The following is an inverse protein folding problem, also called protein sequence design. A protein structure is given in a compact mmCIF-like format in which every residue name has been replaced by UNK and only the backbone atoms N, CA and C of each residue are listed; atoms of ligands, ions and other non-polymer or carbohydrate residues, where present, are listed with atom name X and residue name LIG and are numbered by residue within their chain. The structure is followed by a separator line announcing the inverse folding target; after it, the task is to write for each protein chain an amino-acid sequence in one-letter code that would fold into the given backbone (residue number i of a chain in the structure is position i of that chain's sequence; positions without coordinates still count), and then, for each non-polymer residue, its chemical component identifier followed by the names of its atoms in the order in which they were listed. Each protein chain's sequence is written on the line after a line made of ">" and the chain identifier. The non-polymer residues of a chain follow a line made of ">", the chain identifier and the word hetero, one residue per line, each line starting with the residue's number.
data_IF_902804262217
#
_entry.id   IF_902804262217
#
_cell.length_a   1.000
_cell.length_b   1.000
_cell.length_c   1.000
_cell.angle_alpha   90.00
_cell.angle_beta   90.00
_cell.angle_gamma   90.00
#
_symmetry.space_group_name_H-M   'P 1'
#
loop_
_entity.id
_entity.type
_entity.pdbx_description
1 polymer ?
#
# COMPACT_ATOMS: atom_id res chain seq x y z
N UNK A 1 8.39 34.89 -5.48
CA UNK A 1 9.37 35.95 -3.87
C UNK A 1 11.09 35.48 -3.92
N UNK A 2 11.85 35.95 -4.24
CA UNK A 2 13.86 35.56 -3.90
C UNK A 2 13.70 35.46 -2.56
N UNK A 3 13.67 34.37 -2.26
CA UNK A 3 14.74 34.28 -0.97
C UNK A 3 16.07 35.68 -0.26
N UNK A 4 16.09 35.86 0.57
CA UNK A 4 17.46 36.96 1.33
C UNK A 4 18.36 35.76 1.36
N UNK A 5 19.29 36.44 0.59
CA UNK A 5 20.75 36.11 1.47
C UNK A 5 21.12 35.13 2.88
N UNK A 6 20.92 34.04 2.44
CA UNK A 6 21.46 33.07 3.70
C UNK A 6 22.46 33.12 4.75
N UNK A 7 23.08 33.32 5.92
CA UNK A 7 24.02 33.35 6.84
C UNK A 7 25.27 32.16 6.02
N UNK A 8 26.64 32.74 5.99
CA UNK A 8 27.40 32.01 5.56
C UNK A 8 28.20 31.05 6.62
N UNK A 9 28.80 30.24 6.21
CA UNK A 9 30.14 29.52 7.31
C UNK A 9 30.35 29.80 8.03
N UNK A 10 31.31 31.12 7.83
CA UNK A 10 32.16 31.82 8.84
C UNK A 10 31.23 33.13 9.65
N UNK A 11 30.01 33.03 8.83
CA UNK A 11 28.70 34.23 10.07
C UNK A 11 28.42 33.39 10.40
N UNK A 12 27.85 31.98 10.07
CA UNK A 12 27.51 31.22 11.16
C UNK A 12 28.25 30.85 12.97
N UNK A 13 29.90 30.64 12.05
CA UNK A 13 30.56 30.38 13.09
C UNK A 13 30.77 31.53 14.51
N UNK A 14 30.75 32.53 13.65
CA UNK A 14 30.99 34.14 14.28
C UNK A 14 29.54 33.92 15.02
N UNK A 15 28.56 33.67 14.73
CA UNK A 15 27.22 33.90 15.80
C UNK A 15 27.39 33.22 16.51
N UNK A 16 27.98 31.18 16.91
CA UNK A 16 28.17 30.50 17.60
C UNK A 16 29.42 30.84 18.97
N UNK A 17 30.04 31.47 18.45
CA UNK A 17 31.49 32.12 19.42
C UNK A 17 30.41 33.11 20.47
N UNK A 18 29.37 34.60 19.20
CA UNK A 18 29.08 35.31 20.18
C UNK A 18 27.82 34.79 21.25
N UNK A 19 27.39 33.87 21.08
CA UNK A 19 26.14 33.26 21.34
C UNK A 19 26.52 32.53 22.87
N UNK A 20 27.88 32.34 23.04
CA UNK A 20 28.78 31.04 23.98
C UNK A 20 29.19 31.88 24.79
N UNK A 21 29.22 33.35 24.18
CA UNK A 21 29.88 34.62 25.33
C UNK A 21 28.64 35.32 25.75
N UNK A 22 27.38 34.86 25.52
CA UNK A 22 26.18 35.12 25.99
C UNK A 22 25.82 36.74 25.11
N UNK A 23 26.15 37.06 24.57
CA UNK A 23 25.97 38.19 23.48
C UNK A 23 24.27 38.17 23.06
N UNK A 24 23.67 39.82 23.60
CA UNK A 24 22.48 40.26 23.04
C UNK A 24 22.42 40.38 20.95
N UNK A 25 21.00 38.95 21.01
CA UNK A 25 21.01 39.01 19.35
C UNK A 25 21.21 40.27 18.81
N UNK A 26 21.14 41.63 19.55
CA UNK A 26 21.05 42.65 19.01
C UNK A 26 22.72 43.05 19.17
N UNK A 27 23.51 42.88 19.32
CA UNK A 27 24.73 43.35 19.52
C UNK A 27 25.70 42.06 18.47
N UNK A 28 25.29 41.38 18.43
CA UNK A 28 25.54 40.39 17.21
C UNK A 28 25.17 40.55 16.18
N UNK A 29 23.80 41.32 15.35
CA UNK A 29 23.21 41.53 14.55
C UNK A 29 23.88 42.97 14.22
N UNK A 30 24.86 43.49 15.04
CA UNK A 30 25.46 44.75 14.76
C UNK A 30 26.44 44.78 14.13
N UNK A 31 27.56 43.63 15.27
CA UNK A 31 28.42 43.58 14.79
C UNK A 31 28.67 42.16 13.25
N UNK A 32 28.12 41.63 12.77
CA UNK A 32 27.78 40.39 11.84
C UNK A 32 27.31 41.62 10.31
N UNK A 33 26.44 42.55 10.79
CA UNK A 33 26.00 43.53 9.92
C UNK A 33 25.06 42.46 9.39
N UNK A 34 23.98 41.66 9.90
CA UNK A 34 23.29 40.60 9.61
C UNK A 34 21.45 41.07 10.23
N UNK A 35 20.68 41.22 9.83
CA UNK A 35 19.14 41.24 10.10
C UNK A 35 19.06 40.42 11.43
N UNK A 36 18.41 41.02 12.36
CA UNK A 36 18.50 40.41 13.49
C UNK A 36 17.31 39.37 13.27
N UNK A 37 16.34 39.00 12.35
CA UNK A 37 15.77 37.96 11.92
C UNK A 37 15.98 36.86 11.65
N UNK A 38 17.19 37.30 10.74
CA UNK A 38 18.36 35.57 10.12
C UNK A 38 18.89 35.41 11.19
N UNK A 39 19.50 36.33 12.11
CA UNK A 39 19.95 35.47 13.39
C UNK A 39 19.10 34.69 14.28
N UNK A 40 18.23 35.27 14.78
CA UNK A 40 16.96 34.92 15.45
C UNK A 40 16.64 33.07 14.66
N UNK A 41 16.46 33.17 13.16
CA UNK A 41 16.01 32.01 12.44
C UNK A 41 17.03 31.05 13.00
N UNK A 42 18.37 31.58 12.66
CA UNK A 42 19.64 30.26 12.68
C UNK A 42 19.94 30.34 14.21
N UNK A 43 19.74 30.78 15.06
CA UNK A 43 19.66 30.41 16.78
C UNK A 43 18.77 29.45 17.58
N UNK A 44 17.72 29.97 16.70
CA UNK A 44 16.46 28.97 17.00
C UNK A 44 16.52 27.52 16.18
N UNK A 45 17.35 27.22 15.61
CA UNK A 45 17.53 26.31 14.86
C UNK A 45 19.13 26.01 13.68
N UNK A 46 19.83 25.73 14.38
CA UNK A 46 21.31 26.00 13.54
C UNK A 46 21.38 24.36 12.57
N UNK A 47 21.21 23.61 13.25
CA UNK A 47 21.36 22.49 12.16
C UNK A 47 20.59 22.32 10.88
N UNK A 48 19.41 22.54 11.06
CA UNK A 48 18.60 23.11 9.65
C UNK A 48 18.19 24.11 9.25
N UNK A 49 19.03 25.03 9.86
CA UNK A 49 19.25 26.46 8.92
C UNK A 49 19.21 26.34 7.28
N UNK A 50 19.16 27.38 6.64
CA UNK A 50 19.46 26.70 4.79
C UNK A 50 18.51 25.92 4.32
N UNK A 51 18.39 25.02 4.80
CA UNK A 51 17.76 23.60 4.36
C UNK A 51 16.53 24.22 3.58
N UNK A 52 16.16 23.46 2.53
CA UNK A 52 15.02 23.78 2.09
C UNK A 52 13.87 22.58 2.71
N UNK A 53 12.85 23.28 3.49
CA UNK A 53 12.04 22.25 3.42
C UNK A 53 11.23 21.96 2.32
N UNK A 54 11.23 20.10 2.18
CA UNK A 54 10.50 19.55 1.44
C UNK A 54 8.96 20.09 1.82
N UNK A 55 8.35 20.69 0.79
CA UNK A 55 6.70 21.03 1.26
C UNK A 55 5.82 19.61 0.82
N UNK A 56 6.65 18.51 1.12
CA UNK A 56 6.05 17.46 0.35
C UNK A 56 5.79 17.38 -0.59
N UNK A 57 4.71 15.83 -0.65
CA UNK A 57 4.24 15.53 -2.15
C UNK A 57 3.37 16.81 -2.66
N UNK A 58 3.20 17.44 -3.71
CA UNK A 58 2.23 18.16 -3.75
C UNK A 58 0.81 18.01 -3.61
N UNK A 59 -0.02 18.97 -3.01
CA UNK A 59 -1.32 18.54 -2.12
C UNK A 59 -1.92 18.33 -3.89
N UNK A 60 -3.03 17.52 -3.52
CA UNK A 60 -3.93 16.59 -4.79
C UNK A 60 -5.11 18.13 -4.77
N UNK A 61 -5.34 18.94 -4.01
CA UNK A 61 -6.38 19.54 -4.55
C UNK A 61 -5.61 21.35 -3.94
N UNK A 62 -6.43 22.36 -4.40
CA UNK A 62 -5.73 23.53 -4.35
C UNK A 62 -6.56 24.01 -3.13
N UNK A 63 -6.22 25.27 -2.15
CA UNK A 63 -7.21 25.85 -1.27
C UNK A 63 -8.27 26.34 -1.82
N UNK A 64 -8.06 26.91 -2.94
CA UNK A 64 -9.51 27.31 -3.65
C UNK A 64 -10.56 26.09 -3.85
N UNK A 65 -10.50 24.66 -4.50
CA UNK A 65 -11.31 23.88 -4.49
C UNK A 65 -11.72 23.06 -3.33
N UNK A 66 -10.87 23.22 -2.21
CA UNK A 66 -11.01 22.91 -1.01
C UNK A 66 -12.12 23.78 -0.11
N UNK A 67 -12.02 25.21 -0.41
CA UNK A 67 -13.12 26.15 -0.31
C UNK A 67 -13.87 26.33 -1.18
N UNK A 68 -14.28 25.75 -2.77
CA UNK A 68 -15.21 25.21 -2.87
C UNK A 68 -16.11 24.44 -2.68
N UNK A 69 -15.56 23.03 -2.31
CA UNK A 69 -15.70 21.66 -2.38
C UNK A 69 -17.02 22.31 -0.54
N UNK A 70 -16.15 23.14 0.45
CA UNK A 70 -17.07 23.08 1.28
C UNK A 70 -18.00 23.96 1.21
N UNK A 71 -17.86 25.24 0.55
CA UNK A 71 -19.33 25.93 0.20
C UNK A 71 -20.23 25.28 -0.88
N UNK A 72 -19.63 24.15 -1.71
CA UNK A 72 -20.72 23.27 -2.35
C UNK A 72 -21.18 22.03 -1.43
N UNK A 73 -20.68 21.37 -0.34
CA UNK A 73 -21.49 20.44 0.55
C UNK A 73 -22.09 21.44 0.58
N UNK A 74 -23.81 21.13 1.03
CA UNK A 74 -24.60 21.97 1.37
C UNK A 74 -24.69 21.57 2.87
N UNK A 75 -25.18 23.02 4.06
CA UNK A 75 -25.27 22.69 5.36
C UNK A 75 -26.56 21.90 5.58
N UNK A 76 -27.10 20.66 4.62
CA UNK A 76 -27.44 19.34 5.08
C UNK A 76 -26.88 18.59 6.51
N UNK A 77 -27.45 18.42 7.26
CA UNK A 77 -27.03 17.34 8.39
C UNK A 77 -27.00 16.00 7.86
N UNK A 78 -26.92 15.67 6.67
CA UNK A 78 -25.87 14.13 6.29
C UNK A 78 -24.97 14.29 6.39
N UNK A 79 -24.47 13.54 7.37
CA UNK A 79 -23.32 12.59 7.45
C UNK A 79 -23.17 12.39 6.34
N UNK A 80 -21.24 11.92 6.40
CA UNK A 80 -20.85 11.28 4.92
C UNK A 80 -21.59 9.95 5.45
N UNK A 81 -21.60 9.52 6.41
CA UNK A 81 -22.65 8.34 7.04
C UNK A 81 -23.67 8.10 6.49
N UNK A 82 -24.62 8.90 6.20
CA UNK A 82 -25.66 9.07 5.32
C UNK A 82 -25.68 9.45 3.77
N UNK A 83 -24.90 8.73 2.96
CA UNK A 83 -24.90 8.45 1.65
C UNK A 83 -24.92 7.38 1.73
N UNK A 84 -25.70 6.51 1.17
CA UNK A 84 -25.62 5.23 0.73
C UNK A 84 -24.07 4.23 1.09
N UNK A 85 -23.64 3.87 2.06
CA UNK A 85 -22.29 3.00 2.12
C UNK A 85 -22.31 1.97 0.62
N UNK A 86 -21.52 2.60 0.02
CA UNK A 86 -21.48 1.00 -1.27
C UNK A 86 -21.36 -0.01 -0.90
N UNK A 87 -20.52 -0.37 0.29
CA UNK A 87 -20.23 -1.94 0.94
C UNK A 87 -21.40 -2.64 1.75
N UNK A 88 -22.37 -1.30 2.21
CA UNK A 88 -24.01 -1.99 2.71
C UNK A 88 -24.43 -2.60 1.83
N UNK A 89 -24.73 -1.86 0.93
CA UNK A 89 -25.13 -2.22 -0.60
C UNK A 89 -24.75 -3.41 -1.26
N UNK A 90 -23.47 -3.78 -1.36
CA UNK A 90 -23.31 -5.21 -1.65
C UNK A 90 -23.20 -6.46 -1.19
N UNK A 91 -23.13 -6.06 0.59
CA UNK A 91 -23.53 -7.09 1.87
C UNK A 91 -25.05 -7.14 1.26
N UNK A 92 -26.18 -6.34 1.71
CA UNK A 92 -27.54 -6.25 1.86
C UNK A 92 -27.75 -7.20 0.71
N UNK A 93 -26.90 -7.36 -0.72
CA UNK A 93 -27.48 -7.88 -2.05
C UNK A 93 -27.17 -8.82 -1.90
N UNK A 94 -26.18 -9.63 -1.44
CA UNK A 94 -25.73 -10.99 -1.08
C UNK A 94 -26.26 -11.72 -0.77
N UNK A 95 -27.12 -11.10 0.83
CA UNK A 95 -27.64 -11.35 1.92
C UNK A 95 -29.15 -11.52 1.24
N UNK A 96 -29.55 -10.62 0.58
CA UNK A 96 -31.11 -11.20 -0.05
C UNK A 96 -31.06 -12.07 -1.25
N UNK A 97 -29.75 -12.51 -1.53
CA UNK A 97 -29.71 -13.70 -2.47
C UNK A 97 -29.02 -14.19 -2.15
N UNK A 98 -29.34 -14.56 -0.59
CA UNK A 98 -28.98 -16.11 0.19
C UNK A 98 -27.87 -16.69 -0.37
N UNK A 99 -26.25 -15.46 -0.67
CA UNK A 99 -25.19 -15.68 -1.11
C UNK A 99 -24.62 -16.20 0.01
N UNK A 100 -24.07 -17.76 0.48
CA UNK A 100 -22.96 -17.36 1.31
C UNK A 100 -21.33 -17.14 1.40
N UNK A 101 -21.18 -15.62 1.57
CA UNK A 101 -19.70 -15.05 1.57
C UNK A 101 -18.50 -16.41 2.26
N UNK A 102 -18.03 -16.53 1.45
CA UNK A 102 -16.45 -17.07 2.21
C UNK A 102 -16.18 -15.95 3.25
N UNK A 103 -15.10 -16.07 4.11
CA UNK A 103 -14.12 -15.38 4.74
C UNK A 103 -12.78 -15.72 4.64
N UNK A 104 -12.81 -14.74 3.16
CA UNK A 104 -11.23 -14.92 2.64
C UNK A 104 -10.01 -13.65 3.53
N UNK A 105 -9.05 -14.52 3.31
CA UNK A 105 -7.91 -13.70 4.19
C UNK A 105 -7.24 -12.67 2.79
N UNK A 106 -7.20 -11.73 3.48
CA UNK A 106 -6.42 -10.75 2.84
C UNK A 106 -4.97 -11.08 2.83
N UNK A 107 -4.80 -10.51 1.33
CA UNK A 107 -3.47 -10.43 0.36
C UNK A 107 -2.98 -12.19 0.04
N UNK A 108 -3.75 -13.05 -0.19
CA UNK A 108 -3.71 -14.46 -0.36
C UNK A 108 -4.01 -14.82 -1.93
N UNK A 109 -3.67 -14.39 -3.13
CA UNK A 109 -4.32 -15.05 -3.98
C UNK A 109 -3.98 -16.47 -4.31
N UNK A 110 -2.64 -16.70 -3.71
CA UNK A 110 -2.67 -18.46 -3.83
C UNK A 110 -3.24 -19.39 -3.52
N UNK A 111 -4.35 -19.00 -2.91
CA UNK A 111 -5.70 -19.40 -2.77
C UNK A 111 -6.75 -19.35 -3.46
N UNK A 112 -6.70 -18.66 -4.39
CA UNK A 112 -7.80 -18.07 -5.45
C UNK A 112 -7.63 -19.19 -6.30
N UNK A 113 -8.65 -20.05 -6.89
CA UNK A 113 -8.69 -21.13 -7.79
C UNK A 113 -8.51 -20.08 -9.00
N UNK A 114 -9.03 -19.13 -9.17
CA UNK A 114 -9.32 -18.35 -10.27
C UNK A 114 -8.01 -17.53 -11.11
N UNK A 115 -6.98 -17.82 -10.47
CA UNK A 115 -5.29 -17.41 -10.56
C UNK A 115 -4.95 -18.29 -11.30
N UNK A 116 -4.96 -19.60 -10.70
CA UNK A 116 -4.76 -20.90 -11.44
C UNK A 116 -5.56 -20.57 -13.17
N UNK A 117 -6.78 -20.39 -13.01
CA UNK A 117 -8.00 -20.27 -14.02
C UNK A 117 -6.43 -19.28 -15.44
N UNK A 118 -6.35 -17.81 -14.95
CA UNK A 118 -5.83 -16.74 -15.49
C UNK A 118 -4.82 -17.08 -15.95
N UNK A 119 -3.81 -18.02 -15.21
CA UNK A 119 -2.60 -18.72 -16.06
C UNK A 119 -2.43 -19.55 -16.55
N UNK A 120 -3.61 -20.28 -17.19
CA UNK A 120 -3.58 -21.13 -18.11
C UNK A 120 -4.17 -20.71 -19.02
N UNK A 121 -5.27 -19.76 -19.19
CA UNK A 121 -6.13 -19.30 -20.41
C UNK A 121 -4.86 -18.01 -20.69
N UNK A 122 -4.06 -17.40 -20.04
CA UNK A 122 -2.86 -16.46 -20.64
C UNK A 122 -1.92 -17.17 -21.51
N UNK A 123 -1.73 -18.59 -21.09
CA UNK A 123 -0.66 -19.44 -21.92
C UNK A 123 -1.28 -19.62 -23.04
N UNK A 124 -2.34 -20.14 -22.85
CA UNK A 124 -2.63 -20.31 -24.05
C UNK A 124 -3.62 -19.50 -25.22
N UNK A 125 -3.83 -18.43 -24.66
CA UNK A 125 -3.96 -17.16 -25.33
C UNK A 125 -3.03 -16.94 -26.30
N UNK A 126 -1.90 -16.70 -25.50
CA UNK A 126 -0.46 -16.09 -25.99
C UNK A 126 0.49 -17.01 -26.57
N UNK A 127 0.15 -18.13 -26.77
CA UNK A 127 0.67 -19.30 -27.29
C UNK A 127 1.39 -19.01 -28.60
N UNK A 128 2.96 -19.63 -28.77
CA UNK A 128 3.89 -19.07 -29.43
C UNK A 128 4.15 -17.43 -30.00
N UNK A 129 3.65 -16.74 -28.71
CA UNK A 129 3.40 -15.37 -29.30
C UNK A 129 2.61 -14.42 -29.79
N UNK A 130 1.81 -15.25 -30.05
CA UNK A 130 0.29 -15.03 -30.55
C UNK A 130 0.10 -13.28 -30.27
N UNK A 131 -0.12 -12.54 -31.41
CA UNK A 131 -0.58 -11.14 -30.77
C UNK A 131 -2.13 -10.64 -31.72
N UNK A 132 -2.82 -10.16 -30.84
CA UNK A 132 -3.96 -9.77 -31.81
C UNK A 132 -3.90 -7.96 -31.64
N UNK A 133 -4.85 -7.60 -32.85
CA UNK A 133 -4.84 -6.21 -33.57
C UNK A 133 -6.11 -5.57 -33.35
N UNK A 134 -7.24 -6.40 -32.87
CA UNK A 134 -7.94 -5.92 -32.38
C UNK A 134 -8.90 -6.46 -30.96
N UNK A 135 -9.63 -5.64 -30.26
CA UNK A 135 -10.29 -6.22 -29.28
C UNK A 135 -11.47 -7.63 -29.42
N UNK A 136 -11.88 -7.47 -30.82
CA UNK A 136 -13.06 -8.76 -31.10
C UNK A 136 -12.17 -9.64 -31.23
N UNK A 137 -10.53 -9.68 -32.30
CA UNK A 137 -9.90 -11.26 -32.12
C UNK A 137 -9.55 -11.83 -30.83
N UNK A 138 -9.21 -10.65 -30.06
CA UNK A 138 -8.96 -11.12 -28.85
C UNK A 138 -9.95 -11.62 -27.85
N UNK A 139 -11.41 -11.11 -27.94
CA UNK A 139 -12.24 -11.62 -27.37
C UNK A 139 -12.56 -13.36 -27.63
N UNK A 140 -12.75 -13.15 -28.70
CA UNK A 140 -12.55 -14.51 -29.65
C UNK A 140 -12.05 -15.48 -29.67
N UNK A 141 -10.68 -15.41 -29.25
CA UNK A 141 -9.61 -16.25 -28.97
C UNK A 141 -9.59 -16.72 -27.60
N UNK A 142 -9.82 -15.72 -26.49
CA UNK A 142 -10.32 -16.04 -25.24
C UNK A 142 -11.53 -16.68 -24.76
N UNK A 143 -12.51 -16.62 -25.73
CA UNK A 143 -14.14 -17.41 -25.65
C UNK A 143 -13.34 -18.82 -26.18
N UNK A 144 -12.86 -18.58 -27.39
CA UNK A 144 -12.25 -19.98 -27.74
C UNK A 144 -11.82 -21.18 -26.83
N UNK A 145 -10.58 -20.27 -26.72
CA UNK A 145 -9.69 -21.38 -25.49
C UNK A 145 -10.41 -21.49 -24.07
N UNK A 146 -10.84 -20.90 -23.99
CA UNK A 146 -11.70 -20.73 -22.20
C UNK A 146 -12.62 -22.17 -22.54
N UNK A 147 -13.39 -22.24 -23.96
CA UNK A 147 -14.44 -23.13 -23.82
C UNK A 147 -13.22 -25.08 -23.64
N UNK A 148 -12.42 -24.78 -24.08
CA UNK A 148 -11.26 -26.26 -23.93
C UNK A 148 -11.30 -26.30 -22.52
N UNK A 149 -10.96 -25.46 -21.75
CA UNK A 149 -11.03 -26.16 -20.07
C UNK A 149 -12.02 -26.84 -19.83
N UNK A 150 -11.49 -28.34 -19.36
CA UNK A 150 -12.46 -29.07 -18.69
C UNK A 150 -12.64 -29.15 -17.77
N UNK A 151 -14.19 -29.31 -17.40
CA UNK A 151 -14.81 -29.42 -15.93
C UNK A 151 -14.14 -30.05 -14.58
N UNK A 152 -13.60 -31.04 -15.34
CA UNK A 152 -12.67 -31.87 -14.39
C UNK A 152 -11.72 -31.32 -14.28
N UNK A 153 -10.90 -30.73 -15.11
CA UNK A 153 -9.86 -29.41 -14.15
C UNK A 153 -10.48 -28.53 -12.97
N UNK A 154 -11.44 -27.91 -13.66
CA UNK A 154 -11.79 -26.91 -12.19
C UNK A 154 -12.02 -27.68 -11.06
N UNK A 155 -13.16 -28.92 -11.51
CA UNK A 155 -12.92 -29.70 -9.48
C UNK A 155 -12.16 -29.83 -9.30
N UNK A 156 -11.00 -30.29 -9.92
CA UNK A 156 -9.39 -30.82 -9.05
C UNK A 156 -8.99 -29.68 -8.83
N UNK A 157 -8.88 -28.24 -9.20
CA UNK A 157 -8.50 -26.93 -8.24
C UNK A 157 -9.13 -26.47 -7.37
N UNK A 158 -10.48 -26.79 -7.11
CA UNK A 158 -11.16 -26.31 -6.42
C UNK A 158 -10.99 -27.41 -5.14
N UNK A 159 -10.89 -28.63 -5.10
CA UNK A 159 -10.51 -29.57 -4.19
C UNK A 159 -9.28 -29.49 -3.68
N UNK A 160 -8.00 -29.00 -4.31
CA UNK A 160 -6.98 -28.90 -4.19
C UNK A 160 -6.75 -27.90 -3.24
N UNK A 161 -7.40 -26.45 -3.50
CA UNK A 161 -7.13 -25.39 -2.99
C UNK A 161 -7.92 -25.63 -1.32
N UNK A 162 -9.17 -26.57 -1.68
CA UNK A 162 -9.67 -27.01 -0.18
C UNK A 162 -9.25 -27.64 0.97
N UNK A 163 -7.99 -28.29 0.16
CA UNK A 163 -7.29 -29.21 0.90
C UNK A 163 -5.99 -28.27 1.54
N UNK A 164 -5.86 -27.50 0.56
CA UNK A 164 -4.08 -26.21 0.94
C UNK A 164 -5.21 -25.30 1.96
N UNK A 165 -6.36 -25.36 2.10
CA UNK A 165 -6.61 -24.67 3.30
C UNK A 165 -6.96 -25.34 4.16
N UNK A 166 -7.42 -26.54 4.83
CA UNK A 166 -7.38 -27.79 5.79
C UNK A 166 -6.19 -27.67 6.40
N UNK A 167 -4.95 -27.48 5.37
CA UNK A 167 -3.42 -27.87 6.07
C UNK A 167 -2.85 -26.47 6.25
N UNK A 168 -3.45 -25.49 5.77
CA UNK A 168 -2.65 -24.12 6.49
C UNK A 168 -3.59 -23.92 7.90
N UNK A 169 -4.38 -24.60 8.35
CA UNK A 169 -5.27 -24.08 9.34
C UNK A 169 -4.19 -25.39 10.44
N UNK A 170 -3.56 -24.87 11.28
CA UNK A 170 -3.69 -25.88 12.89
C UNK A 170 -4.37 -27.17 13.12
N UNK A 171 -4.34 -28.12 13.37
CA UNK A 171 -5.55 -29.09 13.47
C UNK A 171 -5.55 -29.28 14.94
N UNK A 172 -6.74 -28.45 15.40
CA UNK A 172 -7.48 -27.93 16.30
C UNK A 172 -8.02 -26.60 16.94
N UNK A 173 -6.67 -25.88 15.96
CA UNK A 173 -7.23 -24.39 15.90
C UNK A 173 -8.90 -23.89 15.61
N UNK A 174 -9.64 -22.89 16.64
CA UNK A 174 -10.61 -22.80 16.27
C UNK A 174 -10.87 -21.48 14.90
N UNK A 175 -11.59 -21.28 13.86
CA UNK A 175 -11.53 -20.52 12.65
C UNK A 175 -11.19 -19.36 13.04
N UNK A 176 -11.58 -18.85 14.55
CA UNK A 176 -11.69 -17.31 14.92
C UNK A 176 -10.42 -17.25 15.62
N UNK A 177 -9.59 -17.88 16.03
CA UNK A 177 -8.25 -17.51 16.90
C UNK A 177 -7.50 -17.30 16.14
N UNK A 178 -6.78 -17.79 15.25
CA UNK A 178 -5.67 -18.08 14.04
C UNK A 178 -6.11 -16.55 13.44
N UNK A 179 -7.01 -15.69 13.39
CA UNK A 179 -7.61 -14.35 13.15
C UNK A 179 -7.27 -13.38 14.05
N UNK A 180 -7.38 -13.74 15.38
CA UNK A 180 -6.88 -13.28 16.76
C UNK A 180 -4.95 -13.47 16.78
N UNK A 181 -4.66 -14.13 16.32
CA UNK A 181 -3.08 -14.30 16.62
C UNK A 181 -2.59 -13.67 15.26
N UNK A 182 -2.86 -13.22 14.05
CA UNK A 182 -2.21 -12.71 13.39
C UNK A 182 -2.32 -10.90 13.58
N UNK A 183 -3.69 -10.52 13.86
CA UNK A 183 -3.88 -9.34 14.55
C UNK A 183 -2.80 -8.48 15.69
N UNK A 184 -2.32 -10.10 16.09
CA UNK A 184 -1.38 -9.10 17.84
C UNK A 184 0.26 -9.46 17.00
N UNK A 185 0.78 -9.53 15.91
CA UNK A 185 2.09 -9.59 15.40
C UNK A 185 2.76 -9.99 16.07
N UNK A 186 2.81 -11.18 16.70
CA UNK A 186 3.49 -12.53 17.24
C UNK A 186 4.66 -13.18 15.88
N UNK A 187 5.92 -12.61 15.97
CA UNK A 187 6.43 -13.44 14.83
C UNK A 187 6.29 -15.17 15.34
N UNK A 188 6.14 -15.43 14.26
CA UNK A 188 6.29 -17.10 14.14
C UNK A 188 8.02 -17.38 14.02
N UNK A 189 8.87 -18.20 14.66
CA UNK A 189 9.97 -18.81 14.50
C UNK A 189 10.26 -19.51 13.52
N UNK A 190 11.50 -19.42 12.98
CA UNK A 190 11.90 -19.94 11.74
C UNK A 190 11.67 -20.97 11.09
N UNK A 191 11.34 -21.08 9.93
CA UNK A 191 10.66 -22.31 9.31
C UNK A 191 12.16 -23.43 9.10
N UNK A 192 11.61 -24.62 8.99
CA UNK A 192 12.38 -25.71 8.78
C UNK A 192 11.74 -25.99 6.85
N UNK A 193 12.93 -26.02 6.48
CA UNK A 193 13.00 -26.25 4.85
C UNK A 193 13.40 -28.05 5.01
N UNK A 194 12.21 -28.71 4.68
CA UNK A 194 12.43 -30.34 4.57
C UNK A 194 12.32 -30.29 2.93
N UNK A 195 13.51 -30.18 2.19
CA UNK A 195 14.18 -31.14 1.39
C UNK A 195 15.24 -32.54 1.88
N UNK A 196 14.84 -33.24 1.61
CA UNK A 196 15.80 -34.39 0.97
C UNK A 196 15.26 -35.70 1.25
N UNK A 197 15.27 -36.62 0.23
CA UNK A 197 15.25 -38.10 0.47
C UNK A 197 14.14 -38.86 -0.02
N UNK A 198 13.75 -38.80 -1.02
CA UNK A 198 13.10 -40.50 -1.68
C UNK A 198 13.99 -40.42 -2.58
N UNK A 199 15.11 -41.51 -2.62
CA UNK A 199 15.64 -42.62 -3.69
C UNK A 199 15.95 -44.23 -3.28
N UNK A 200 14.76 -44.63 -3.84
CA UNK A 200 14.58 -45.91 -3.45
C UNK A 200 15.03 -46.19 -5.51
N UNK A 201 16.11 -47.06 -5.44
CA UNK A 201 16.22 -47.99 -6.88
C UNK A 201 18.06 -49.24 -6.54
N UNK A 202 17.50 -49.64 -5.49
CA UNK A 202 18.62 -51.48 -5.98
C UNK A 202 18.83 -51.68 -6.73
N UNK A 203 19.80 -52.46 -7.17
CA UNK A 203 20.27 -53.64 -7.89
C UNK A 203 21.87 -53.65 -7.74
N UNK A 204 21.99 -55.13 -7.37
CA UNK A 204 23.06 -56.09 -7.47
C UNK A 204 24.56 -55.59 -6.82
#
# INVERSE_FOLDING_TARGET
>A
MGRGKTLTMPERAQVDLMVELKMSVSLISARIHRCRTVIKSYISGPVAYGTSKSTGRPRKLKQRDERNVARAVPNTMKSAKDFDDPYNSTRAFLASKKIKVFDWPACSPDLNPIESVWGILARSVYKNGKQYNSISEFKNAVKAEWSKIQLSYLANLSNNNEKSYEEKIPVGASRKSVLAQQQCGVKLGPWRDNKQKTNLEGHF
#
